data_IF_080187928985
#
_entry.id   IF_080187928985
#
_cell.length_a   1.000
_cell.length_b   1.000
_cell.length_c   1.000
_cell.angle_alpha   90.00
_cell.angle_beta   90.00
_cell.angle_gamma   90.00
#
_symmetry.space_group_name_H-M   'P 1'
#
loop_
_entity.id
_entity.type
_entity.pdbx_description
1 polymer ?
#
# COMPACT_ATOMS: atom_id res chain seq x y z
N UNK A 1 -9.54 -5.58 4.45
CA UNK A 1 -9.44 -6.80 3.42
C UNK A 1 -8.30 -6.51 2.22
N UNK A 2 -7.97 -5.74 2.15
CA UNK A 2 -6.94 -5.26 0.40
C UNK A 2 -8.28 -4.74 -0.60
N UNK A 3 -9.41 -4.81 -0.19
CA UNK A 3 -10.32 -4.49 -1.46
C UNK A 3 -10.69 -2.81 -1.69
N UNK A 4 -10.66 -2.26 0.02
CA UNK A 4 -10.55 -0.74 -0.20
C UNK A 4 -9.28 -0.21 -0.62
N UNK A 5 -8.20 -1.26 -0.01
CA UNK A 5 -6.55 -0.42 -0.77
C UNK A 5 -6.53 -0.74 -1.53
N UNK A 6 -6.92 -1.27 -2.55
CA UNK A 6 -6.48 -1.70 -4.18
C UNK A 6 -7.00 -0.72 -4.59
N UNK A 7 -8.76 -0.57 -4.54
CA UNK A 7 -9.50 0.50 -5.26
C UNK A 7 -9.21 1.64 -5.30
N UNK A 8 -8.64 2.65 -3.75
CA UNK A 8 -7.79 3.49 -3.47
C UNK A 8 -6.70 3.95 -4.06
N UNK A 9 -5.63 2.42 -4.26
CA UNK A 9 -4.64 2.68 -5.18
C UNK A 9 -4.87 3.19 -6.79
N UNK A 10 -5.73 2.33 -7.22
CA UNK A 10 -5.65 2.40 -8.63
C UNK A 10 -6.65 3.74 -9.09
N UNK A 11 -7.00 4.29 -7.83
CA UNK A 11 -8.02 5.51 -8.44
C UNK A 11 -7.07 7.02 -8.16
N UNK A 12 -5.99 6.53 -7.11
CA UNK A 12 -5.07 7.70 -7.26
C UNK A 12 -3.79 7.24 -9.19
N UNK A 13 -3.97 6.24 -8.89
CA UNK A 13 -2.77 5.82 -10.44
C UNK A 13 -3.79 6.92 -11.57
N UNK A 14 -5.10 6.58 -11.62
CA UNK A 14 -6.05 6.93 -12.74
C UNK A 14 -5.87 8.20 -12.84
N UNK A 15 -5.96 9.37 -11.64
CA UNK A 15 -6.16 10.90 -11.37
C UNK A 15 -5.04 11.46 -11.32
N UNK A 16 -3.32 10.47 -11.48
CA UNK A 16 -2.31 10.87 -11.85
C UNK A 16 -1.76 11.55 -10.22
N UNK A 17 -2.44 11.02 -9.17
CA UNK A 17 -2.55 11.58 -7.67
C UNK A 17 -0.37 11.85 -7.39
N UNK A 18 -0.17 13.01 -7.09
CA UNK A 18 1.35 12.87 -6.46
C UNK A 18 0.78 12.97 -4.75
N UNK A 19 2.22 11.92 -4.16
CA UNK A 19 2.50 12.02 -2.67
C UNK A 19 2.36 11.08 -2.10
N UNK A 20 2.13 10.67 -0.97
CA UNK A 20 2.40 9.32 -0.13
C UNK A 20 1.49 8.82 0.14
N UNK A 21 1.00 7.62 0.17
CA UNK A 21 -0.32 6.36 0.27
C UNK A 21 0.39 5.76 1.94
N UNK A 22 -0.10 5.44 2.97
CA UNK A 22 0.70 5.45 3.94
C UNK A 22 -0.66 3.61 4.13
N UNK A 23 -0.23 2.64 3.72
CA UNK A 23 -1.09 1.39 4.13
C UNK A 23 -0.55 0.96 5.52
N UNK A 24 -1.48 0.50 6.19
CA UNK A 24 -1.22 -0.67 7.22
C UNK A 24 -1.93 -2.13 6.92
N UNK A 25 -1.59 -2.87 7.61
CA UNK A 25 -1.77 -4.18 7.57
C UNK A 25 -1.38 -4.62 6.21
N UNK A 26 -0.41 -4.70 5.92
CA UNK A 26 0.28 -5.41 4.82
C UNK A 26 0.64 -6.08 4.84
N UNK A 27 0.72 -6.65 5.92
CA UNK A 27 0.91 -8.47 5.97
C UNK A 27 -0.03 -8.99 6.55
N UNK A 28 -0.88 -8.47 7.05
CA UNK A 28 -2.70 -9.12 7.62
C UNK A 28 -2.85 -10.32 6.89
N UNK A 29 -2.91 -10.67 5.53
CA UNK A 29 -3.37 -11.73 5.28
C UNK A 29 -3.44 -11.66 4.12
N UNK A 30 -3.52 -13.03 3.13
CA UNK A 30 -3.33 -13.20 1.57
C UNK A 30 -3.44 -12.10 0.65
N UNK A 31 -4.95 -11.74 0.85
CA UNK A 31 -5.36 -10.37 -0.45
C UNK A 31 -4.35 -9.39 0.09
N UNK A 32 -3.79 -8.39 1.06
CA UNK A 32 -2.96 -7.38 1.50
C UNK A 32 -1.85 -7.91 0.83
N UNK A 33 -1.21 -9.25 1.06
CA UNK A 33 0.35 -9.21 0.94
C UNK A 33 0.34 -9.13 -0.74
N UNK A 34 -0.55 -9.65 -1.70
CA UNK A 34 -0.74 -9.65 -3.07
C UNK A 34 -0.93 -8.47 -3.16
N UNK A 35 -1.53 -7.34 -2.52
CA UNK A 35 -1.81 -5.69 -3.26
C UNK A 35 -0.60 -5.43 -3.00
N UNK A 36 0.26 -5.57 -1.79
CA UNK A 36 1.33 -4.97 -1.66
C UNK A 36 2.52 -5.30 -3.32
N UNK A 37 2.42 -6.53 -3.73
CA UNK A 37 3.78 -6.93 -4.22
C UNK A 37 3.00 -6.38 -5.58
N UNK A 38 1.98 -5.86 -5.98
CA UNK A 38 1.24 -5.63 -7.24
C UNK A 38 2.00 -4.60 -7.87
N UNK A 39 2.37 -3.65 -6.23
CA UNK A 39 2.35 -2.27 -6.51
C UNK A 39 4.00 -1.72 -7.44
N UNK A 40 3.71 -1.41 -7.97
CA UNK A 40 5.10 -0.89 -8.90
C UNK A 40 5.86 0.64 -8.87
N UNK A 41 4.84 1.42 -7.82
CA UNK A 41 5.42 2.80 -7.61
C UNK A 41 6.53 2.18 -6.55
N UNK A 42 6.98 3.22 -6.65
CA UNK A 42 8.71 3.63 -5.17
C UNK A 42 7.78 3.19 -3.79
N UNK A 43 8.37 2.04 -3.24
CA UNK A 43 7.24 1.68 -1.89
C UNK A 43 8.41 0.99 -1.02
N UNK A 44 8.05 1.28 0.28
CA UNK A 44 9.19 1.17 1.53
C UNK A 44 8.12 0.31 2.79
N UNK A 45 8.57 -0.54 3.14
CA UNK A 45 8.02 -1.65 4.19
C UNK A 45 8.85 -1.11 5.69
N UNK A 46 7.77 -0.45 5.87
CA UNK A 46 8.28 -0.21 7.48
C UNK A 46 7.75 -0.62 8.49
N UNK A 47 7.66 -2.16 8.46
CA UNK A 47 6.56 -2.32 9.19
C UNK A 47 7.27 -2.51 10.83
N UNK A 48 8.87 -2.32 10.70
CA UNK A 48 9.85 -2.23 12.34
C UNK A 48 9.45 -0.61 13.23
N UNK A 49 8.76 -0.27 12.57
CA UNK A 49 8.32 0.72 13.29
C UNK A 49 6.19 1.01 13.29
N UNK A 50 5.99 -0.17 12.40
CA UNK A 50 4.59 0.46 12.86
C UNK A 50 3.76 -0.20 13.35
N UNK A 51 2.40 -0.84 12.61
CA UNK A 51 1.93 -1.67 13.27
C UNK A 51 1.97 -3.28 12.99
N UNK A 52 1.44 -4.31 13.69
CA UNK A 52 2.39 -5.71 13.69
C UNK A 52 2.11 -6.45 12.68
N UNK A 53 0.84 -6.27 12.41
CA UNK A 53 0.54 -6.74 11.02
C UNK A 53 1.04 -6.00 9.39
N UNK A 54 1.78 -5.25 9.67
CA UNK A 54 2.74 -4.48 8.48
C UNK A 54 2.68 -3.54 8.41
N UNK A 55 3.25 -2.52 7.96
CA UNK A 55 2.98 -0.83 7.57
C UNK A 55 4.19 -0.61 6.24
N UNK A 56 3.35 0.15 5.27
CA UNK A 56 3.98 0.51 3.97
C UNK A 56 3.90 1.55 3.57
N UNK A 57 4.56 2.12 2.98
CA UNK A 57 4.67 3.84 2.53
C UNK A 57 4.60 3.87 0.68
N UNK A 58 3.84 4.54 0.13
CA UNK A 58 3.93 4.24 -1.48
C UNK A 58 4.08 5.40 -2.17
N UNK A 59 4.93 6.04 -2.82
CA UNK A 59 5.19 7.17 -3.15
C UNK A 59 5.00 7.46 -4.41
N UNK A 60 4.15 8.14 -5.02
CA UNK A 60 3.68 8.52 -6.61
C UNK A 60 4.27 10.01 -6.25
N UNK A 61 5.02 10.06 -7.49
CA UNK A 61 5.73 11.03 -7.97
C UNK A 61 5.01 11.46 -9.44
#
# INVERSE_FOLDING_TARGET
DGYFEHKTYNYLKEINWKGYLLLDDIDLNQPMKEFWGIINEEKYDVSHVGHWSGTGIVIFK
#
